data_IF_959015918759
#
_entry.id   IF_959015918759
#
_cell.length_a   1.000
_cell.length_b   1.000
_cell.length_c   1.000
_cell.angle_alpha   90.00
_cell.angle_beta   90.00
_cell.angle_gamma   90.00
#
_symmetry.space_group_name_H-M   'P 1'
#
loop_
_entity.id
_entity.type
_entity.pdbx_description
1 polymer ?
#
# COMPACT_ATOMS: atom_id res chain seq x y z
N UNK A 1 -8.63 -28.81 -4.48
CA UNK A 1 -9.78 -27.54 -4.43
C UNK A 1 -9.18 -26.32 -3.22
N UNK A 2 -8.55 -27.32 -2.05
CA UNK A 2 -7.72 -26.31 -0.95
C UNK A 2 -6.13 -25.34 -1.64
N UNK A 3 -5.69 -25.91 -2.88
CA UNK A 3 -4.33 -25.33 -2.92
C UNK A 3 -5.15 -23.84 -3.85
N UNK A 4 -6.50 -24.11 -4.11
CA UNK A 4 -6.62 -22.23 -5.13
C UNK A 4 -7.30 -21.65 -4.18
N UNK A 5 -8.07 -22.23 -3.20
CA UNK A 5 -8.59 -21.10 -1.94
C UNK A 5 -7.45 -20.21 -1.51
N UNK A 6 -6.24 -20.68 -1.45
CA UNK A 6 -4.79 -20.53 -0.49
C UNK A 6 -4.33 -19.25 -1.94
N UNK A 7 -4.00 -20.20 -2.87
CA UNK A 7 -3.62 -19.01 -3.98
C UNK A 7 -4.33 -17.60 -4.15
N UNK A 8 -5.68 -17.84 -3.90
CA UNK A 8 -6.98 -16.88 -4.18
C UNK A 8 -6.64 -15.63 -3.15
N UNK A 9 -6.40 -16.36 -1.75
CA UNK A 9 -6.31 -15.44 -0.42
C UNK A 9 -5.00 -14.95 -0.56
N UNK A 10 -3.69 -15.40 -1.32
CA UNK A 10 -2.26 -14.81 -1.41
C UNK A 10 -2.52 -13.61 -2.28
N UNK A 11 -3.22 -13.54 -2.96
CA UNK A 11 -3.09 -12.96 -4.15
C UNK A 11 -4.11 -11.64 -3.67
N UNK A 12 -5.12 -11.96 -2.75
CA UNK A 12 -6.04 -10.90 -2.37
C UNK A 12 -5.57 -10.21 -0.67
N UNK A 13 -4.66 -10.21 -0.48
CA UNK A 13 -3.61 -10.12 0.44
C UNK A 13 -2.45 -9.49 -0.15
N UNK A 14 -2.73 -9.67 -1.43
CA UNK A 14 -1.31 -8.51 -2.36
C UNK A 14 -2.07 -7.36 -2.36
N UNK A 15 -3.14 -7.65 -3.40
CA UNK A 15 -3.94 -6.41 -3.55
C UNK A 15 -4.72 -5.57 -2.80
N UNK A 16 -4.54 -6.12 -1.82
CA UNK A 16 -4.90 -5.03 -0.03
C UNK A 16 -3.83 -4.47 0.16
N UNK A 17 -2.66 -5.22 0.40
CA UNK A 17 -1.64 -3.78 0.55
C UNK A 17 -1.00 -3.05 -0.61
N UNK A 18 -1.49 -3.49 -1.70
CA UNK A 18 -1.43 -2.14 -2.88
C UNK A 18 -2.07 -0.99 -2.88
N UNK A 19 -3.56 -1.69 -2.67
CA UNK A 19 -4.61 -0.44 -1.71
C UNK A 19 -4.10 0.37 -0.99
N UNK A 20 -3.69 -0.36 0.12
CA UNK A 20 -3.52 0.18 1.39
C UNK A 20 -2.64 1.32 1.14
N UNK A 21 -1.26 1.06 0.53
CA UNK A 21 0.03 2.03 0.31
C UNK A 21 -0.48 3.13 -1.32
N UNK A 22 -1.27 2.81 -2.09
CA UNK A 22 -2.02 3.50 -3.20
C UNK A 22 -2.46 4.55 -2.43
N UNK A 23 -3.61 4.22 -1.39
CA UNK A 23 -4.28 5.39 -0.84
C UNK A 23 -3.52 6.06 0.44
N UNK A 24 -2.53 5.81 1.03
CA UNK A 24 -1.85 6.21 1.78
C UNK A 24 -0.65 7.18 1.26
N UNK A 25 -0.34 7.10 -0.17
CA UNK A 25 0.16 8.42 -0.76
C UNK A 25 -1.04 8.91 -1.03
N UNK A 26 -1.61 9.10 -2.15
CA UNK A 26 -2.56 9.92 -2.68
C UNK A 26 -2.98 10.71 -1.71
N UNK A 27 -3.72 10.34 -0.82
CA UNK A 27 -4.36 10.62 -0.09
C UNK A 27 -3.81 11.87 1.07
N UNK A 28 -2.96 12.60 1.70
CA UNK A 28 -1.97 13.30 1.89
C UNK A 28 -2.46 14.32 1.07
N UNK A 29 -1.41 14.30 -0.16
CA UNK A 29 -1.87 15.91 -1.12
C UNK A 29 -3.55 16.00 -1.56
N UNK A 30 -4.13 14.64 -1.95
CA UNK A 30 -5.15 15.31 -2.74
C UNK A 30 -6.36 15.97 -1.44
N UNK A 31 -6.17 15.08 0.12
CA UNK A 31 -7.34 16.04 0.98
C UNK A 31 -6.41 18.07 1.39
N UNK A 32 -5.23 17.71 1.42
CA UNK A 32 -4.87 19.06 1.47
C UNK A 32 -5.06 19.97 0.30
N UNK A 33 -5.20 19.39 -1.13
CA UNK A 33 -5.36 20.30 -1.90
C UNK A 33 -7.19 20.23 -1.77
N UNK A 34 -7.87 19.11 -1.27
CA UNK A 34 -9.32 19.76 -1.56
C UNK A 34 -9.70 20.69 0.05
N UNK A 35 -8.92 20.47 1.12
CA UNK A 35 -9.03 21.66 2.06
C UNK A 35 -9.22 23.08 1.39
N UNK A 36 -7.67 22.97 1.19
CA UNK A 36 -7.27 24.50 0.72
C UNK A 36 -7.93 25.28 -0.49
N UNK A 37 -8.47 24.17 -1.44
CA UNK A 37 -9.31 25.25 -2.66
C UNK A 37 -10.37 25.02 -2.28
N UNK A 38 -11.20 24.36 -1.25
CA UNK A 38 -12.75 24.63 -0.95
C UNK A 38 -13.32 24.89 0.54
N UNK A 39 -12.31 25.33 1.47
CA UNK A 39 -12.03 25.67 2.85
C UNK A 39 -10.99 26.58 3.28
N UNK A 40 -9.94 26.69 2.17
CA UNK A 40 -9.27 27.69 3.20
C UNK A 40 -8.21 27.21 4.01
N UNK A 41 -7.72 28.41 3.98
CA UNK A 41 -6.45 28.17 5.15
C UNK A 41 -7.14 27.52 6.41
N UNK A 42 -7.80 28.14 7.03
CA UNK A 42 -8.22 27.99 8.26
C UNK A 42 -8.81 26.71 8.80
N UNK A 43 -9.45 26.36 8.03
CA UNK A 43 -9.61 24.80 7.88
C UNK A 43 -8.75 23.34 7.81
N UNK A 44 -7.63 23.73 7.36
CA UNK A 44 -6.77 23.25 7.47
C UNK A 44 -5.54 22.49 8.79
N UNK A 45 -6.03 21.48 9.28
CA UNK A 45 -5.42 20.69 10.50
C UNK A 45 -4.70 19.61 10.29
N UNK A 46 -3.50 19.23 10.76
CA UNK A 46 -2.49 18.29 10.93
C UNK A 46 -3.64 16.83 11.43
N UNK A 47 -4.54 17.26 11.81
CA UNK A 47 -5.00 16.01 13.05
C UNK A 47 -6.18 15.62 11.72
N UNK A 48 -6.94 16.95 11.08
CA UNK A 48 -7.42 16.18 9.47
C UNK A 48 -6.66 15.37 8.61
N UNK A 49 -5.46 16.17 8.24
CA UNK A 49 -4.56 14.88 7.45
C UNK A 49 -4.60 13.76 7.60
N UNK A 50 -3.78 13.82 9.18
CA UNK A 50 -3.62 12.14 9.62
C UNK A 50 -4.72 11.21 9.68
N UNK A 51 -5.90 11.90 10.02
CA UNK A 51 -7.00 11.23 9.83
C UNK A 51 -7.14 10.63 9.02
N UNK A 52 -7.68 11.76 7.67
CA UNK A 52 -8.38 11.25 6.89
C UNK A 52 -6.91 10.17 5.67
N UNK A 53 -6.12 10.27 5.92
CA UNK A 53 -4.58 9.87 5.57
C UNK A 53 -4.98 8.00 5.61
N UNK A 54 -5.06 7.45 7.23
CA UNK A 54 -5.09 6.56 7.98
C UNK A 54 -6.60 5.71 7.53
N UNK A 55 -7.94 6.52 7.67
CA UNK A 55 -8.47 6.19 7.01
C UNK A 55 -9.26 5.35 5.96
N UNK A 56 -8.54 6.80 4.91
CA UNK A 56 -8.38 6.09 3.28
C UNK A 56 -7.02 5.47 2.93
N UNK A 57 -6.36 4.92 4.04
CA UNK A 57 -5.34 3.62 4.00
C UNK A 57 -6.14 2.56 3.82
N UNK A 58 -6.93 2.28 5.20
CA UNK A 58 -7.48 1.04 5.25
C UNK A 58 -8.50 1.35 4.35
N UNK A 59 -9.78 2.49 3.88
CA UNK A 59 -10.31 2.32 3.15
C UNK A 59 -9.94 1.21 1.64
N UNK A 60 -8.67 1.77 1.24
CA UNK A 60 -8.02 0.74 0.40
C UNK A 60 -7.50 -0.28 0.60
N UNK A 61 -7.46 -0.71 1.68
CA UNK A 61 -6.78 -2.07 1.93
C UNK A 61 -8.19 -2.98 1.57
N UNK A 62 -9.26 -2.67 2.21
CA UNK A 62 -10.49 -3.00 1.38
C UNK A 62 -11.00 -3.32 0.18
N UNK A 63 -11.10 -1.80 -0.27
CA UNK A 63 -10.92 -2.11 -1.14
C UNK A 63 -10.47 -2.53 -2.34
N UNK A 64 -8.81 -2.47 -2.10
CA UNK A 64 -8.30 -3.86 -2.94
C UNK A 64 -7.81 -5.17 -2.42
N UNK A 65 -9.07 -5.81 -1.13
CA UNK A 65 -9.11 -7.07 -1.21
C UNK A 65 -10.42 -6.94 -1.79
N UNK A 66 -11.32 -6.69 -2.02
CA UNK A 66 -12.55 -6.73 -2.57
C UNK A 66 -12.44 -6.77 -4.18
N UNK A 67 -11.66 -5.96 -4.46
CA UNK A 67 -11.16 -5.76 -6.14
C UNK A 67 -10.40 -7.12 -6.38
N UNK A 68 -9.30 -7.45 -5.41
CA UNK A 68 -8.33 -8.86 -5.59
C UNK A 68 -9.71 -9.96 -5.70
N UNK A 69 -10.46 -9.88 -4.66
CA UNK A 69 -11.73 -11.22 -4.41
C UNK A 69 -12.20 -11.40 -5.78
N UNK A 70 -13.35 -10.31 -5.92
CA UNK A 70 -14.22 -10.61 -7.26
C UNK A 70 -13.24 -11.23 -8.61
N UNK A 71 -11.96 -10.18 -8.52
CA UNK A 71 -11.11 -10.80 -9.73
C UNK A 71 -10.31 -12.32 -9.93
N UNK A 72 -10.53 -13.21 -8.82
CA UNK A 72 -9.85 -14.73 -8.17
C UNK A 72 -10.54 -15.36 -8.21
N UNK A 73 -12.21 -14.89 -7.47
CA UNK A 73 -12.72 -15.96 -7.12
C UNK A 73 -13.41 -17.35 -7.53
N UNK A 74 -13.44 -16.42 -9.15
CA UNK A 74 -13.99 -16.93 -10.48
C UNK A 74 -13.06 -17.58 -11.06
N UNK A 75 -11.92 -17.18 -10.80
CA UNK A 75 -10.46 -17.31 -12.52
C UNK A 75 -10.39 -19.17 -12.36
N UNK A 76 -9.57 -19.70 -13.26
CA UNK A 76 -9.63 -21.26 -13.17
C UNK A 76 -8.14 -21.01 -12.53
N UNK A 77 -7.91 -22.52 -11.59
CA UNK A 77 -6.82 -22.73 -10.60
C UNK A 77 -5.76 -22.18 -11.25
N UNK A 78 -5.71 -22.88 -12.69
CA UNK A 78 -3.95 -22.62 -12.98
C UNK A 78 -3.59 -21.04 -13.47
N UNK A 79 -5.05 -20.36 -13.97
CA UNK A 79 -4.47 -19.27 -14.18
C UNK A 79 -4.27 -18.22 -12.51
N UNK A 80 -4.77 -18.55 -11.54
CA UNK A 80 -4.69 -17.93 -10.26
C UNK A 80 -3.08 -18.43 -9.60
N UNK A 81 -2.62 -20.17 -10.14
CA UNK A 81 -1.58 -20.33 -9.64
C UNK A 81 -0.29 -19.73 -10.36
N UNK A 82 -0.06 -20.00 -11.42
CA UNK A 82 0.52 -19.32 -12.15
C UNK A 82 0.78 -17.75 -12.06
N UNK A 83 0.07 -16.46 -11.88
CA UNK A 83 -0.47 -15.60 -11.47
C UNK A 83 -0.09 -15.14 -9.39
N UNK A 84 -0.07 -16.44 -8.72
CA UNK A 84 0.88 -16.30 -7.65
C UNK A 84 2.17 -16.51 -7.70
N UNK A 85 2.56 -17.18 -8.41
CA UNK A 85 3.99 -17.75 -9.14
C UNK A 85 4.83 -16.53 -9.58
N UNK A 86 3.99 -15.88 -10.45
CA UNK A 86 4.38 -14.44 -10.58
C UNK A 86 4.89 -13.31 -9.51
N UNK A 87 3.80 -13.14 -9.17
CA UNK A 87 3.20 -12.36 -8.02
C UNK A 87 4.75 -12.60 -6.85
N UNK A 88 5.01 -13.96 -6.17
CA UNK A 88 5.94 -14.45 -5.16
C UNK A 88 7.41 -14.13 -5.73
N UNK A 89 7.31 -14.11 -7.04
CA UNK A 89 8.68 -13.76 -7.23
C UNK A 89 9.03 -12.27 -8.22
N UNK A 90 7.78 -11.12 -8.05
CA UNK A 90 8.27 -10.04 -8.20
C UNK A 90 8.88 -9.16 -7.34
N UNK A 91 10.43 -9.39 -7.17
CA UNK A 91 11.48 -8.67 -6.48
C UNK A 91 10.99 -7.25 -6.34
N UNK A 92 10.56 -6.38 -7.77
CA UNK A 92 9.89 -5.35 -7.25
C UNK A 92 9.17 -4.70 -6.93
N UNK A 93 7.79 -5.66 -6.68
CA UNK A 93 6.80 -5.46 -5.61
C UNK A 93 7.21 -5.79 -4.39
N UNK A 94 7.88 -6.93 -4.13
CA UNK A 94 8.80 -7.12 -2.50
C UNK A 94 9.08 -5.97 -2.38
N UNK A 95 10.34 -5.54 -2.61
CA UNK A 95 11.04 -4.09 -2.34
C UNK A 95 9.97 -3.02 -1.81
N UNK A 96 9.20 -2.60 -2.87
CA UNK A 96 8.31 -1.66 -2.66
C UNK A 96 7.39 -1.76 -1.20
N UNK A 97 7.21 -2.97 -1.32
CA UNK A 97 6.15 -3.82 0.30
C UNK A 97 7.00 -3.27 1.71
N UNK A 98 8.77 -3.54 1.27
CA UNK A 98 9.11 -3.83 2.08
C UNK A 98 9.72 -2.23 2.83
N UNK A 99 10.00 -1.58 1.83
CA UNK A 99 10.29 0.21 1.58
C UNK A 99 8.96 0.46 2.58
N UNK A 100 7.58 0.22 2.06
CA UNK A 100 6.66 0.98 2.95
C UNK A 100 6.13 0.62 4.16
N UNK A 101 6.31 -0.46 4.39
CA UNK A 101 6.40 -1.18 6.07
C UNK A 101 7.49 -0.41 7.04
N UNK A 102 8.94 -0.68 6.48
CA UNK A 102 9.98 -0.14 7.28
C UNK A 102 9.11 1.24 7.21
N UNK A 103 9.08 2.24 6.17
CA UNK A 103 8.35 3.63 6.44
C UNK A 103 7.16 3.92 7.09
N UNK A 104 6.25 3.12 7.27
CA UNK A 104 4.81 2.92 8.37
C UNK A 104 5.55 3.08 9.90
N UNK A 105 6.23 1.86 9.70
CA UNK A 105 6.75 1.51 11.06
C UNK A 105 7.51 3.01 11.75
N UNK A 106 8.88 3.08 11.01
CA UNK A 106 9.30 4.46 11.41
C UNK A 106 8.11 5.57 11.94
N UNK A 107 7.32 5.68 11.09
CA UNK A 107 6.29 7.30 10.86
C UNK A 107 5.25 7.34 12.03
N UNK A 108 5.13 5.88 12.12
CA UNK A 108 4.28 5.19 13.42
C UNK A 108 4.97 5.73 15.07
N UNK A 109 5.97 6.21 15.19
CA UNK A 109 7.14 6.22 16.08
C UNK A 109 7.27 7.36 16.36
N UNK A 110 7.73 8.02 14.99
CA UNK A 110 8.23 9.56 14.41
C UNK A 110 7.70 10.89 14.61
N UNK A 111 5.81 10.28 14.03
CA UNK A 111 4.90 11.32 13.88
C UNK A 111 4.24 11.67 15.11
N UNK A 112 4.05 10.89 16.24
CA UNK A 112 3.77 11.40 17.57
C UNK A 112 4.72 11.81 18.37
N UNK A 113 5.83 11.63 18.22
CA UNK A 113 7.29 12.18 18.81
C UNK A 113 7.26 13.72 18.44
N UNK A 114 7.35 14.08 17.06
CA UNK A 114 7.23 15.14 16.58
C UNK A 114 6.12 16.19 16.80
N UNK A 115 4.58 15.56 16.58
CA UNK A 115 3.42 16.28 16.43
C UNK A 115 2.07 15.78 17.87
N UNK A 116 3.18 15.58 18.83
CA UNK A 116 2.01 14.88 20.04
C UNK A 116 1.31 16.12 20.49
N UNK A 117 1.34 17.28 20.25
CA UNK A 117 0.51 18.26 20.89
C UNK A 117 -0.40 18.73 19.45
N UNK A 118 -0.35 18.40 18.77
CA UNK A 118 -0.98 18.78 17.13
C UNK A 118 -2.22 18.00 16.74
N UNK A 119 -2.07 16.61 17.16
CA UNK A 119 -2.97 15.68 16.69
C UNK A 119 -3.74 14.72 17.98
N UNK A 120 -4.93 14.18 17.79
CA UNK A 120 -5.03 12.95 18.77
C UNK A 120 -3.95 11.75 18.16
N UNK A 121 -3.36 11.16 19.63
CA UNK A 121 -2.40 10.65 19.48
C UNK A 121 -2.73 8.90 18.93
N UNK A 122 -4.22 8.46 18.68
CA UNK A 122 -4.35 7.44 17.86
C UNK A 122 -4.40 8.03 16.09
N UNK A 123 -4.41 9.35 16.22
CA UNK A 123 -4.35 9.66 14.56
C UNK A 123 -2.78 9.87 14.17
N UNK A 124 -2.17 10.36 15.25
CA UNK A 124 -0.98 10.22 14.98
C UNK A 124 0.58 9.25 14.71
N UNK A 125 -0.67 8.33 15.41
CA UNK A 125 0.15 6.58 15.46
C UNK A 125 -0.28 5.74 14.13
N UNK A 126 -1.49 5.95 13.81
CA UNK A 126 -2.29 5.04 12.65
C UNK A 126 -1.69 6.67 11.52
N UNK A 127 -1.81 7.59 11.40
CA UNK A 127 -1.87 8.42 10.60
C UNK A 127 -0.03 8.46 10.23
N UNK A 128 0.50 8.46 11.20
CA UNK A 128 2.09 8.10 10.40
C UNK A 128 2.32 6.96 10.22
N UNK A 129 1.98 6.23 10.68
CA UNK A 129 1.70 4.81 10.11
C UNK A 129 1.38 4.73 8.60
N UNK A 130 0.42 5.00 7.90
CA UNK A 130 -0.12 5.09 6.79
C UNK A 130 0.42 6.15 5.58
N UNK A 131 0.88 7.71 6.47
CA UNK A 131 2.26 8.93 6.08
C UNK A 131 3.24 8.00 5.51
N UNK A 132 4.12 7.28 6.42
CA UNK A 132 5.33 6.17 6.16
C UNK A 132 5.27 4.99 5.32
N UNK A 133 4.04 4.76 5.23
CA UNK A 133 3.83 3.56 4.03
C UNK A 133 4.12 4.75 2.73
N UNK A 134 3.26 5.22 2.61
CA UNK A 134 3.16 6.25 1.59
C UNK A 134 4.40 6.96 0.90
N UNK A 135 5.36 7.15 1.84
CA UNK A 135 6.76 7.81 2.02
C UNK A 135 8.08 6.81 1.66
N UNK A 136 7.37 5.46 1.97
CA UNK A 136 8.52 4.51 2.17
C UNK A 136 8.13 3.80 0.30
N UNK A 137 6.69 4.03 -0.17
CA UNK A 137 6.56 3.54 -1.35
C UNK A 137 7.29 4.35 -2.39
N UNK A 138 7.41 5.69 -2.58
CA UNK A 138 8.25 6.90 -2.73
C UNK A 138 9.62 6.53 -2.71
N UNK A 139 10.33 5.94 -1.65
CA UNK A 139 11.24 5.76 -1.85
C UNK A 139 11.88 4.97 -2.48
N UNK A 140 10.93 3.53 -2.52
CA UNK A 140 11.32 2.92 -3.30
C UNK A 140 11.35 3.10 -4.95
N UNK A 141 10.57 4.16 -4.97
CA UNK A 141 10.23 4.66 -6.35
C UNK A 141 11.43 5.58 -6.75
N UNK A 142 11.86 6.18 -6.17
CA UNK A 142 13.22 7.19 -5.90
C UNK A 142 14.05 6.30 -6.72
N UNK A 143 14.62 5.27 -5.64
CA UNK A 143 15.26 4.08 -5.80
C UNK A 143 16.14 3.84 -6.72
N UNK A 144 14.52 3.30 -7.62
CA UNK A 144 14.62 2.73 -8.79
C UNK A 144 14.98 3.38 -9.74
N UNK A 145 14.65 4.85 -9.55
CA UNK A 145 14.32 5.61 -10.73
C UNK A 145 16.16 6.46 -10.67
N UNK A 146 17.18 6.22 -10.01
CA UNK A 146 18.31 6.79 -9.75
C UNK A 146 19.36 5.43 -9.62
N UNK A 147 18.75 4.65 -9.84
CA UNK A 147 20.22 3.56 -10.17
C UNK A 147 20.35 2.57 -9.26
N UNK A 148 18.97 1.81 -8.45
CA UNK A 148 19.30 0.64 -7.87
C UNK A 148 17.50 -0.10 -8.09
N UNK A 149 17.38 -0.38 -9.33
CA UNK A 149 16.49 -1.34 -9.64
C UNK A 149 16.42 -2.92 -9.23
N UNK A 150 15.78 -3.64 -9.04
CA UNK A 150 15.16 -4.83 -8.20
C UNK A 150 15.85 -5.71 -9.00
N UNK A 151 16.29 -6.72 -9.03
CA UNK A 151 16.91 -7.88 -9.70
C UNK A 151 15.73 -8.68 -10.21
N UNK A 152 15.80 -8.80 -11.47
CA UNK A 152 14.67 -9.27 -12.08
C UNK A 152 15.16 -11.07 -12.42
N UNK A 153 14.23 -11.53 -11.33
CA UNK A 153 14.49 -12.96 -10.88
C UNK A 153 13.84 -13.60 -12.38
N UNK A 154 14.73 -14.93 -13.28
CA UNK A 154 13.99 -15.51 -14.28
C UNK A 154 12.73 -16.71 -13.30
N UNK A 155 11.74 -16.72 -13.67
CA UNK A 155 10.87 -17.48 -13.54
C UNK A 155 11.14 -18.61 -14.13
N UNK A 156 11.33 -20.24 -13.33
CA UNK A 156 10.90 -21.44 -14.31
C UNK A 156 9.92 -21.24 -15.18
N UNK A 157 10.78 -21.59 -16.91
CA UNK A 157 9.38 -21.69 -17.60
C UNK A 157 8.12 -22.67 -17.04
N UNK A 158 6.64 -21.48 -16.70
CA UNK A 158 5.78 -22.59 -16.69
C UNK A 158 5.29 -23.44 -18.11
N UNK A 159 5.27 -24.67 -17.56
CA UNK A 159 4.13 -25.45 -18.40
C UNK A 159 2.77 -24.61 -18.86
N UNK A 160 2.24 -24.57 -19.74
CA UNK A 160 1.35 -24.19 -20.58
C UNK A 160 1.39 -22.69 -20.96
N UNK A 161 1.84 -22.63 -22.27
CA UNK A 161 1.44 -21.50 -23.32
C UNK A 161 0.54 -22.19 -24.29
N UNK A 162 -0.66 -21.94 -24.39
CA UNK A 162 -1.56 -21.77 -25.39
C UNK A 162 -3.22 -20.90 -24.55
#
# INVERSE_FOLDING_TARGET
>A
MESTHQDTEYLVRKTSNAGYRAFSLITPPLYTAYILARRGRGAFSINGVLRSTWIAGVGGAIGGAGIGYARYAYTSPETVRAKRVQTAYDTNRIRAEDHSTIGGILFSVITPAVLWKRAKIYNLILGGLSLGSGVGTLTHYFRAITGDPPPQVQLPDAPYSS
#
